data_IF_911498968534
#
_entry.id   IF_911498968534
#
_cell.length_a   1.000
_cell.length_b   1.000
_cell.length_c   1.000
_cell.angle_alpha   90.00
_cell.angle_beta   90.00
_cell.angle_gamma   90.00
#
_symmetry.space_group_name_H-M   'P 1'
#
loop_
_entity.id
_entity.type
_entity.pdbx_description
1 polymer ?
#
# COMPACT_ATOMS: atom_id res chain seq x y z
N UNK A 1 16.54 50.61 82.71
CA UNK A 1 15.48 50.63 82.00
C UNK A 1 16.75 49.92 80.62
N UNK A 2 16.25 48.79 80.42
CA UNK A 2 17.00 48.41 79.25
C UNK A 2 16.38 47.80 77.89
N UNK A 3 16.58 48.67 76.46
CA UNK A 3 16.68 48.86 75.32
C UNK A 3 16.55 47.84 74.85
N UNK A 4 16.44 46.74 74.09
CA UNK A 4 16.92 45.67 73.18
C UNK A 4 16.91 46.03 71.75
N UNK A 5 17.54 46.04 71.14
CA UNK A 5 17.38 46.02 69.63
C UNK A 5 16.89 44.89 69.14
N UNK A 6 15.64 44.97 68.36
CA UNK A 6 14.74 44.01 67.22
C UNK A 6 15.59 43.67 66.52
N UNK A 7 16.86 42.76 66.02
CA UNK A 7 17.16 42.29 64.83
C UNK A 7 15.48 41.86 63.31
N UNK A 8 16.16 42.86 62.72
CA UNK A 8 15.29 42.82 61.25
C UNK A 8 15.54 42.02 60.72
N UNK A 9 14.80 40.78 59.97
CA UNK A 9 14.90 39.36 59.59
C UNK A 9 14.59 40.21 58.03
N UNK A 10 15.72 40.01 57.18
CA UNK A 10 15.72 40.13 55.92
C UNK A 10 14.89 39.42 54.83
N UNK A 11 13.55 38.98 54.14
CA UNK A 11 13.46 38.26 54.06
C UNK A 11 13.29 38.56 52.63
N UNK A 12 14.49 37.72 51.53
CA UNK A 12 14.56 37.49 50.39
C UNK A 12 13.55 36.86 49.95
N UNK A 13 12.90 37.37 48.53
CA UNK A 13 11.96 36.80 47.64
C UNK A 13 12.64 36.51 46.75
N UNK A 14 12.66 35.65 46.48
CA UNK A 14 13.32 34.83 44.59
C UNK A 14 11.78 34.81 43.83
N UNK A 15 11.96 35.54 43.53
CA UNK A 15 10.87 35.60 42.15
C UNK A 15 11.46 34.46 41.38
N UNK A 16 11.11 33.10 41.28
CA UNK A 16 10.81 32.35 40.42
C UNK A 16 10.12 32.65 38.76
N UNK A 17 10.89 33.34 38.29
CA UNK A 17 10.22 33.70 36.63
C UNK A 17 9.88 32.49 35.99
N UNK A 18 9.02 31.85 36.28
CA UNK A 18 8.21 30.71 35.13
C UNK A 18 7.94 31.14 33.95
N UNK A 19 8.90 30.83 33.07
CA UNK A 19 9.42 31.06 31.64
C UNK A 19 8.11 29.62 31.08
N UNK A 20 6.88 30.08 31.04
CA UNK A 20 5.97 29.12 30.15
C UNK A 20 6.12 29.85 29.02
N UNK A 21 7.01 28.46 28.21
CA UNK A 21 7.34 28.69 26.58
C UNK A 21 5.75 28.43 26.31
N UNK A 22 4.91 29.19 25.33
CA UNK A 22 3.85 29.03 24.42
C UNK A 22 4.34 28.46 22.74
N UNK A 23 4.29 27.18 23.54
CA UNK A 23 4.34 26.42 22.24
C UNK A 23 3.23 26.78 21.58
N UNK A 24 3.06 27.33 20.33
CA UNK A 24 2.08 27.43 19.47
C UNK A 24 1.85 26.11 19.07
N UNK A 25 0.44 25.58 19.25
CA UNK A 25 0.56 23.92 18.45
C UNK A 25 0.99 24.08 17.26
N UNK A 26 1.58 23.60 16.48
CA UNK A 26 1.70 23.59 14.67
C UNK A 26 0.40 22.80 14.32
N UNK A 27 -0.16 23.58 13.65
CA UNK A 27 -1.41 22.79 12.64
C UNK A 27 -0.97 22.18 11.75
N UNK A 28 -0.98 21.16 11.51
CA UNK A 28 -0.63 20.41 10.18
C UNK A 28 -1.77 20.85 9.22
N UNK A 29 -0.52 21.33 7.70
CA UNK A 29 -1.74 21.43 6.60
C UNK A 29 -2.77 20.51 6.30
N UNK A 30 -3.81 21.28 5.82
CA UNK A 30 -5.10 19.47 5.25
C UNK A 30 -4.34 19.16 3.66
N UNK A 31 -4.31 17.77 3.85
CA UNK A 31 -4.10 17.10 2.85
C UNK A 31 -4.17 16.37 2.03
N UNK A 32 -4.35 15.99 0.70
CA UNK A 32 -5.32 14.95 0.05
C UNK A 32 -4.39 14.26 -0.55
N UNK A 33 -4.93 12.79 -0.24
CA UNK A 33 -4.56 11.47 -1.08
C UNK A 33 -5.21 11.10 -2.57
N UNK A 34 -4.51 10.72 -3.49
CA UNK A 34 -5.43 9.94 -4.66
C UNK A 34 -4.62 8.87 -4.40
N UNK A 35 -5.24 7.17 -5.11
CA UNK A 35 -5.04 6.10 -5.15
C UNK A 35 -5.09 6.00 -6.83
N UNK A 36 -4.28 5.30 -7.74
CA UNK A 36 -4.84 4.34 -8.93
C UNK A 36 -3.95 3.27 -8.56
N UNK A 37 -4.55 1.94 -9.38
CA UNK A 37 -4.11 0.85 -9.41
C UNK A 37 -4.10 0.52 -11.50
N UNK A 38 -2.65 -0.19 -11.60
CA UNK A 38 -2.12 -0.26 -12.98
C UNK A 38 -1.56 -1.80 -13.12
N UNK A 39 -2.64 -2.47 -13.31
CA UNK A 39 -3.56 -2.51 -14.15
C UNK A 39 -4.99 -2.09 -13.43
N UNK A 40 -5.77 -1.52 -13.36
CA UNK A 40 -7.15 -1.33 -13.14
C UNK A 40 -8.00 -3.23 -12.47
N UNK A 41 -7.90 -3.90 -14.04
CA UNK A 41 -8.50 -5.31 -13.88
C UNK A 41 -6.89 -6.66 -14.38
N UNK A 42 -6.90 -7.11 -12.98
CA UNK A 42 -6.33 -8.57 -13.37
C UNK A 42 -6.43 -9.54 -13.15
N UNK A 43 -5.55 -10.59 -13.63
CA UNK A 43 -5.74 -12.43 -13.44
C UNK A 43 -5.34 -12.70 -12.00
N UNK A 44 -5.84 -13.46 -11.17
CA UNK A 44 -5.43 -13.92 -10.41
C UNK A 44 -3.70 -14.51 -10.13
N UNK A 45 -3.04 -13.75 -9.28
CA UNK A 45 -1.00 -13.67 -8.91
C UNK A 45 -0.59 -13.19 -10.20
N UNK A 46 -1.22 -11.78 -10.98
CA UNK A 46 -0.48 -10.97 -11.17
C UNK A 46 -0.40 -9.95 -10.32
N UNK A 47 0.75 -9.07 -10.82
CA UNK A 47 1.03 -8.19 -9.78
C UNK A 47 0.37 -7.02 -10.42
N UNK A 48 -0.12 -6.11 -9.38
CA UNK A 48 -0.88 -4.56 -9.64
C UNK A 48 -0.12 -3.56 -9.19
N UNK A 49 0.44 -2.35 -9.58
CA UNK A 49 1.48 -1.69 -9.05
C UNK A 49 0.22 -0.60 -8.53
N UNK A 50 0.42 -0.40 -7.58
CA UNK A 50 -1.03 0.35 -6.74
C UNK A 50 0.37 1.94 -6.64
N UNK A 51 -0.08 2.93 -6.76
CA UNK A 51 0.25 4.11 -6.72
C UNK A 51 -0.47 4.99 -6.47
N UNK A 52 -0.03 5.93 -4.64
CA UNK A 52 -0.62 6.81 -4.16
C UNK A 52 0.03 7.85 -4.10
N UNK A 53 -0.47 9.16 -4.32
CA UNK A 53 0.16 10.80 -4.51
C UNK A 53 -0.56 11.76 -3.54
N UNK A 54 0.11 11.87 -2.30
CA UNK A 54 0.20 12.95 -1.59
C UNK A 54 0.06 14.10 -1.97
N UNK A 55 -1.24 15.15 -2.13
CA UNK A 55 -0.93 16.90 -1.94
C UNK A 55 -1.03 17.44 -0.58
N UNK A 56 0.18 18.13 -0.42
CA UNK A 56 -0.08 19.06 0.97
C UNK A 56 1.14 20.09 0.11
N UNK A 57 0.92 21.32 0.69
CA UNK A 57 0.95 22.40 1.11
C UNK A 57 3.14 22.27 1.83
N UNK A 58 2.67 21.83 2.80
CA UNK A 58 3.99 21.30 3.33
C UNK A 58 4.47 20.19 2.83
N UNK A 59 5.64 19.76 4.07
CA UNK A 59 6.67 18.41 3.29
C UNK A 59 5.43 17.13 4.01
N UNK A 60 5.30 16.53 2.82
CA UNK A 60 4.74 15.06 2.83
C UNK A 60 5.52 14.15 3.33
N UNK A 61 6.99 14.22 3.82
CA UNK A 61 8.11 13.37 4.14
C UNK A 61 8.19 12.79 5.52
N UNK A 62 8.77 12.21 6.38
CA UNK A 62 8.91 12.33 7.70
C UNK A 62 7.82 11.68 8.72
N UNK A 63 6.48 11.47 8.38
CA UNK A 63 5.45 10.29 8.69
C UNK A 63 5.95 9.33 8.36
N UNK A 64 5.01 8.60 8.70
CA UNK A 64 4.88 6.91 9.01
C UNK A 64 4.58 6.45 6.93
N UNK A 65 4.27 7.70 6.38
CA UNK A 65 4.11 7.05 4.65
C UNK A 65 2.84 7.08 4.66
N UNK A 66 2.08 6.66 3.78
CA UNK A 66 1.00 5.92 2.99
C UNK A 66 0.54 4.17 3.63
N UNK A 67 -0.31 3.98 4.10
CA UNK A 67 -0.52 2.55 4.45
C UNK A 67 -1.46 1.81 3.63
N UNK A 68 -1.26 1.38 2.59
CA UNK A 68 -2.17 0.19 1.84
C UNK A 68 -3.04 -0.97 2.71
N UNK A 69 -4.32 -0.82 2.06
CA UNK A 69 -5.30 -1.86 2.64
C UNK A 69 -5.95 -2.79 1.23
N UNK A 70 -6.19 -3.59 1.42
CA UNK A 70 -7.22 -4.69 0.69
C UNK A 70 -8.74 -4.64 1.40
N UNK A 71 -9.24 -3.78 1.41
CA UNK A 71 -10.67 -4.14 1.91
C UNK A 71 -10.41 -3.82 3.81
N UNK A 72 -10.51 -4.64 4.46
CA UNK A 72 -10.03 -4.05 5.88
C UNK A 72 -8.52 -4.93 6.07
N UNK A 73 -7.78 -5.57 5.53
CA UNK A 73 -6.41 -6.35 5.72
C UNK A 73 -5.10 -5.58 4.94
N UNK A 74 -4.29 -5.27 5.64
CA UNK A 74 -2.87 -4.18 5.27
C UNK A 74 -2.35 -5.13 4.62
N UNK A 75 -1.90 -4.67 3.65
CA UNK A 75 -0.69 -4.81 2.64
C UNK A 75 0.41 -4.16 2.96
N UNK A 76 0.66 -2.95 2.72
CA UNK A 76 2.11 -2.39 3.84
C UNK A 76 1.70 -0.99 3.83
N UNK A 77 2.68 -0.70 4.12
CA UNK A 77 3.05 0.63 4.83
C UNK A 77 4.70 1.36 4.65
N UNK A 78 4.62 2.56 2.70
CA UNK A 78 5.07 3.00 2.55
C UNK A 78 6.05 4.12 2.55
N UNK A 79 6.84 4.48 2.67
CA UNK A 79 7.27 5.70 3.13
C UNK A 79 7.55 6.91 1.64
N UNK A 80 6.56 7.91 1.86
CA UNK A 80 6.01 9.22 0.59
C UNK A 80 7.56 9.92 0.48
N UNK A 81 7.85 9.75 -0.84
CA UNK A 81 9.12 9.83 -1.10
C UNK A 81 9.21 12.09 -1.64
N UNK A 82 9.97 12.58 -1.57
CA UNK A 82 10.19 14.04 -1.69
C UNK A 82 8.85 15.16 -3.07
N UNK A 83 8.25 13.95 -3.41
CA UNK A 83 7.30 14.09 -4.84
C UNK A 83 6.17 13.88 -4.29
N UNK A 84 5.67 13.63 -2.97
CA UNK A 84 4.61 13.66 -2.74
C UNK A 84 4.04 11.99 -2.52
N UNK A 85 4.94 10.83 -3.54
CA UNK A 85 4.51 9.43 -3.99
C UNK A 85 4.90 8.61 -3.16
N UNK A 86 3.80 7.76 -3.29
CA UNK A 86 4.49 6.27 -2.45
C UNK A 86 3.68 5.07 -3.66
N UNK A 87 4.25 3.84 -3.76
CA UNK A 87 4.24 2.91 -4.19
C UNK A 87 4.20 1.02 -4.27
N UNK A 88 3.10 0.79 -3.70
CA UNK A 88 3.33 -0.68 -2.87
C UNK A 88 2.90 -1.84 -4.70
N UNK A 89 3.74 -3.11 -4.79
CA UNK A 89 3.18 -3.70 -5.71
C UNK A 89 2.30 -4.89 -5.33
N UNK A 90 1.00 -5.23 -5.38
CA UNK A 90 0.42 -5.96 -5.10
C UNK A 90 -0.34 -7.07 -5.85
N UNK A 91 -0.31 -8.51 -4.99
CA UNK A 91 -0.88 -9.90 -5.94
C UNK A 91 -2.24 -10.42 -5.14
N UNK A 92 -2.88 -10.28 -6.02
CA UNK A 92 -4.21 -10.99 -5.67
C UNK A 92 -4.34 -12.17 -5.42
N UNK A 93 -4.94 -13.00 -4.99
CA UNK A 93 -4.65 -14.64 -4.78
C UNK A 93 -6.40 -15.08 -4.86
N UNK A 94 -7.65 -14.05 -4.84
CA UNK A 94 -8.38 -14.30 -4.68
C UNK A 94 -9.34 -13.49 -5.93
N UNK A 95 -10.28 -13.98 -6.38
CA UNK A 95 -11.22 -13.35 -7.47
C UNK A 95 -12.00 -12.30 -6.88
N UNK A 96 -12.63 -11.32 -7.69
CA UNK A 96 -13.46 -10.57 -7.07
C UNK A 96 -13.39 -9.22 -7.33
N UNK A 97 -13.92 -8.32 -6.61
CA UNK A 97 -13.47 -6.67 -6.78
C UNK A 97 -12.99 -6.49 -5.41
N UNK A 98 -11.79 -6.10 -5.43
CA UNK A 98 -10.99 -5.29 -4.27
C UNK A 98 -10.61 -4.38 -3.62
N UNK A 99 -11.46 -3.48 -3.32
CA UNK A 99 -11.13 -2.54 -2.46
C UNK A 99 -9.97 -1.57 -1.75
N UNK A 100 -9.16 -1.47 -2.79
CA UNK A 100 -7.92 -0.10 -2.08
C UNK A 100 -7.88 0.66 -1.58
N UNK A 101 -7.43 0.88 -0.94
CA UNK A 101 -7.45 2.03 0.49
C UNK A 101 -6.11 2.18 0.42
N UNK A 102 -5.85 3.67 0.28
CA UNK A 102 -4.53 4.41 0.67
C UNK A 102 -4.79 5.19 1.50
N UNK A 103 -4.07 5.01 2.63
CA UNK A 103 -4.20 6.04 3.97
C UNK A 103 -2.98 6.63 4.30
N UNK A 104 -2.63 7.99 3.66
CA UNK A 104 -1.80 9.12 4.38
C UNK A 104 -1.71 9.17 5.43
N UNK A 105 -0.84 9.03 6.25
CA UNK A 105 -0.69 8.60 8.08
C UNK A 105 -0.31 10.25 8.64
N UNK A 106 -0.28 11.39 7.83
CA UNK A 106 0.17 12.35 8.08
C UNK A 106 2.16 12.29 8.50
N UNK A 107 2.09 13.83 8.81
CA UNK A 107 3.44 14.13 9.10
C UNK A 107 3.48 15.19 9.86
N UNK A 108 4.45 15.85 10.53
CA UNK A 108 4.74 17.01 11.55
C UNK A 108 3.72 18.16 10.43
N UNK A 109 3.80 18.16 9.12
CA UNK A 109 3.42 19.50 8.31
C UNK A 109 1.98 19.26 7.69
N UNK A 110 1.73 17.51 7.60
CA UNK A 110 0.79 17.56 6.68
C UNK A 110 -0.47 16.71 7.75
N UNK A 111 -1.53 17.02 8.07
CA UNK A 111 -2.33 16.22 8.11
C UNK A 111 -2.94 15.00 7.13
N UNK A 112 -3.51 13.72 7.92
CA UNK A 112 -3.87 12.30 7.50
C UNK A 112 -4.74 13.04 6.69
N UNK A 113 -4.93 11.80 5.40
CA UNK A 113 -5.83 12.03 4.08
C UNK A 113 -5.64 10.34 3.65
N UNK A 114 -7.40 10.46 2.83
CA UNK A 114 -6.94 9.03 2.24
C UNK A 114 -7.91 8.75 1.05
N UNK A 115 -7.76 8.08 0.26
CA UNK A 115 -8.64 7.78 -0.82
C UNK A 115 -8.81 6.09 -1.58
N UNK A 116 -9.54 5.77 -2.30
CA UNK A 116 -9.89 4.56 -2.38
C UNK A 116 -10.24 4.47 -4.03
N UNK A 117 -9.56 3.10 -4.29
CA UNK A 117 -9.91 2.92 -5.79
C UNK A 117 -10.11 1.24 -5.98
N UNK A 118 -10.93 0.64 -7.05
CA UNK A 118 -10.74 -0.80 -7.27
C UNK A 118 -9.91 -1.74 -8.01
N UNK A 119 -9.64 -2.89 -7.76
CA UNK A 119 -8.87 -3.90 -8.82
C UNK A 119 -10.28 -4.46 -9.08
N UNK A 120 -10.43 -5.38 -10.21
CA UNK A 120 -11.44 -6.05 -10.91
C UNK A 120 -10.15 -7.46 -10.92
N UNK A 121 -10.25 -8.52 -10.30
CA UNK A 121 -9.60 -9.40 -10.32
C UNK A 121 -10.42 -11.10 -10.73
N UNK A 122 -9.81 -11.32 -12.29
CA UNK A 122 -10.52 -12.73 -12.78
C UNK A 122 -9.66 -14.11 -12.29
N UNK A 123 -10.47 -15.09 -12.57
CA UNK A 123 -9.79 -16.13 -13.01
C UNK A 123 -9.11 -16.33 -14.22
N UNK A 124 -7.78 -17.19 -13.93
CA UNK A 124 -7.27 -17.65 -15.02
C UNK A 124 -7.88 -18.36 -16.35
N UNK A 125 -7.58 -17.76 -17.48
CA UNK A 125 -8.59 -18.53 -18.27
C UNK A 125 -7.85 -20.02 -18.39
N UNK A 126 -8.76 -21.14 -18.27
CA UNK A 126 -8.54 -22.55 -18.54
C UNK A 126 -8.14 -22.77 -19.39
N UNK A 127 -7.10 -23.34 -19.51
CA UNK A 127 -6.19 -24.24 -20.67
C UNK A 127 -7.93 -24.88 -22.07
N UNK A 128 -7.65 -24.58 -23.07
CA UNK A 128 -8.78 -25.14 -24.19
C UNK A 128 -8.77 -26.65 -23.83
N UNK A 129 -9.57 -27.53 -23.33
CA UNK A 129 -9.35 -29.29 -23.30
C UNK A 129 -8.84 -29.53 -24.88
N UNK A 130 -7.85 -30.46 -24.60
CA UNK A 130 -6.93 -30.86 -25.79
C UNK A 130 -8.61 -31.44 -26.21
N UNK A 131 -8.07 -31.18 -27.97
CA UNK A 131 -8.92 -31.59 -28.33
C UNK A 131 -9.22 -33.36 -28.46
N UNK A 132 -10.10 -33.92 -28.96
CA UNK A 132 -10.46 -35.15 -28.79
C UNK A 132 -9.49 -35.51 -30.07
N UNK A 133 -8.85 -36.86 -29.57
CA UNK A 133 -7.76 -36.90 -30.90
C UNK A 133 -8.59 -37.62 -32.07
N UNK A 134 -7.90 -36.91 -33.57
CA UNK A 134 -8.96 -37.44 -34.56
C UNK A 134 -7.73 -38.87 -34.73
N UNK A 135 -8.64 -40.30 -34.72
CA UNK A 135 -7.57 -41.96 -34.84
C UNK A 135 -8.27 -41.49 -36.42
N UNK A 136 -7.38 -40.85 -37.34
CA UNK A 136 -7.42 -41.63 -38.57
C UNK A 136 -7.88 -43.16 -38.87
N UNK A 137 -6.94 -44.16 -38.43
CA UNK A 137 -6.94 -45.62 -38.20
C UNK A 137 -7.58 -46.38 -37.16
N UNK A 138 -8.26 -47.54 -37.38
CA UNK A 138 -8.85 -48.29 -35.78
C UNK A 138 -7.81 -48.13 -34.60
N UNK A 139 -8.82 -47.67 -33.82
CA UNK A 139 -7.93 -47.84 -32.27
C UNK A 139 -7.61 -48.66 -31.81
N UNK A 140 -6.66 -49.12 -32.14
CA UNK A 140 -5.57 -50.43 -31.66
C UNK A 140 -4.51 -50.92 -32.45
N UNK A 141 -4.37 -49.77 -33.35
CA UNK A 141 -3.43 -49.87 -34.42
C UNK A 141 -1.90 -48.79 -34.06
N UNK A 142 -1.00 -49.05 -34.35
CA UNK A 142 0.40 -49.08 -33.91
C UNK A 142 1.24 -46.98 -34.00
N UNK A 143 -0.02 -46.21 -34.03
CA UNK A 143 0.54 -45.03 -34.66
C UNK A 143 -0.37 -44.48 -33.65
N UNK A 144 -0.24 -43.61 -32.57
CA UNK A 144 -1.02 -42.69 -31.91
C UNK A 144 -0.73 -41.51 -32.20
N UNK A 145 -1.03 -40.23 -33.05
CA UNK A 145 -0.57 -38.68 -33.21
C UNK A 145 -1.12 -38.27 -32.62
N UNK A 146 -0.66 -37.20 -31.43
CA UNK A 146 -1.01 -36.77 -30.22
C UNK A 146 -0.46 -35.43 -31.08
N UNK A 147 -2.06 -35.02 -31.86
CA UNK A 147 -1.87 -33.08 -32.43
C UNK A 147 -2.25 -32.16 -30.82
N UNK A 148 -0.97 -31.74 -29.80
CA UNK A 148 -1.24 -31.12 -28.82
C UNK A 148 0.11 -30.04 -29.17
N UNK A 149 -0.86 -28.69 -29.40
CA UNK A 149 0.02 -27.57 -29.43
C UNK A 149 0.94 -27.20 -30.71
N UNK A 150 0.32 -26.57 -31.41
CA UNK A 150 1.12 -25.99 -33.20
C UNK A 150 2.56 -25.41 -32.77
N UNK A 151 3.22 -26.13 -32.01
CA UNK A 151 4.73 -25.69 -31.61
C UNK A 151 5.60 -27.54 -31.98
N UNK A 152 5.38 -27.88 -33.14
CA UNK A 152 6.40 -28.42 -34.37
C UNK A 152 7.54 -29.60 -33.61
N UNK A 153 7.04 -30.41 -32.47
CA UNK A 153 7.34 -31.58 -31.38
C UNK A 153 6.56 -32.71 -32.04
N UNK A 154 6.88 -33.34 -33.27
CA UNK A 154 6.33 -34.33 -33.53
C UNK A 154 7.13 -35.42 -32.82
N UNK A 155 6.31 -36.46 -31.94
CA UNK A 155 7.03 -37.37 -30.77
C UNK A 155 6.34 -38.35 -31.21
N UNK A 156 7.35 -39.43 -32.41
CA UNK A 156 6.98 -40.67 -33.15
C UNK A 156 7.61 -41.87 -32.32
N UNK A 157 6.01 -42.49 -31.12
CA UNK A 157 6.91 -43.51 -30.14
C UNK A 157 6.84 -44.73 -31.01
N UNK A 158 7.50 -45.93 -31.59
CA UNK A 158 7.38 -46.65 -31.82
C UNK A 158 7.44 -47.98 -30.44
N UNK A 159 6.45 -48.56 -30.89
CA UNK A 159 6.50 -49.78 -29.81
C UNK A 159 6.83 -50.86 -31.05
#
# INVERSE_FOLDING_TARGET
MRITPRRGQLVVATALAAVLGLASPAWALPSSTTVTATPPSAVVGTPVQLAATVDCPGDPTGGLGVTFFDGGDLLDTVLVNANGQAGYTATFTTTGSHTIIASYNGSAECDASSDTTTVQVTSAPTPPAPAPGFCLFACGGLITFSVGDINNNVNISKH
#
